data_IF_503612711994
#
_entry.id   IF_503612711994
#
_cell.length_a   1.000
_cell.length_b   1.000
_cell.length_c   1.000
_cell.angle_alpha   90.00
_cell.angle_beta   90.00
_cell.angle_gamma   90.00
#
_symmetry.space_group_name_H-M   'P 1'
#
loop_
_entity.id
_entity.type
_entity.pdbx_description
1 polymer ?
#
# COMPACT_ATOMS: atom_id res chain seq x y z
N UNK A 1 -12.59 0.42 4.06
CA UNK A 1 -13.19 -0.49 3.97
C UNK A 1 -13.95 -0.27 2.43
N UNK A 2 -13.22 -0.52 1.27
CA UNK A 2 -13.59 -0.49 0.25
C UNK A 2 -12.96 -1.53 -0.32
N UNK A 3 -13.55 -2.26 -2.03
CA UNK A 3 -12.85 -3.68 -2.00
C UNK A 3 -11.80 -4.26 -2.32
N UNK A 4 -11.37 -5.03 -2.29
CA UNK A 4 -9.51 -5.46 -2.74
C UNK A 4 -9.62 -5.22 -4.20
N UNK A 5 -8.64 -4.99 -4.37
CA UNK A 5 -8.17 -4.67 -5.94
C UNK A 5 -8.90 -5.87 -6.99
N UNK A 6 -7.99 -6.95 -6.07
CA UNK A 6 -8.63 -8.36 -7.18
C UNK A 6 -10.13 -8.46 -7.40
N UNK A 7 -11.03 -7.52 -6.51
CA UNK A 7 -12.97 -7.79 -6.93
C UNK A 7 -12.84 -6.43 -7.24
N UNK A 8 -12.16 -5.44 -7.48
CA UNK A 8 -13.06 -4.02 -7.40
C UNK A 8 -13.22 -3.92 -8.94
N UNK A 9 -14.43 -3.30 -9.68
CA UNK A 9 -14.62 -3.63 -11.05
C UNK A 9 -13.97 -1.94 -11.28
N UNK A 10 -13.38 -1.40 -11.11
CA UNK A 10 -12.63 -0.02 -11.28
C UNK A 10 -11.10 -0.54 -11.63
N UNK A 11 -10.60 0.12 -12.67
CA UNK A 11 -8.73 0.03 -13.13
C UNK A 11 -8.20 0.38 -11.54
N UNK A 12 -7.14 -0.83 -11.13
CA UNK A 12 -6.73 -0.67 -9.71
C UNK A 12 -4.88 -0.34 -10.78
N UNK A 13 -4.29 0.39 -10.06
CA UNK A 13 -2.96 0.92 -9.63
C UNK A 13 -2.39 -0.79 -9.22
N UNK A 14 -1.07 -0.96 -9.69
CA UNK A 14 -0.78 -2.20 -9.62
C UNK A 14 -0.21 -2.22 -7.79
N UNK A 15 0.19 -1.17 -6.90
CA UNK A 15 0.19 -0.98 -5.65
C UNK A 15 -0.45 -1.62 -4.85
N UNK A 16 -2.03 -1.42 -5.29
CA UNK A 16 -2.97 -1.90 -4.31
C UNK A 16 -3.38 -3.28 -4.47
N UNK A 17 -2.14 -4.27 -4.80
CA UNK A 17 -2.29 -5.50 -5.09
C UNK A 17 -1.36 -6.29 -4.03
N UNK A 18 -0.62 -5.48 -3.13
CA UNK A 18 0.07 -5.68 -2.11
C UNK A 18 -0.16 -4.58 -0.27
N UNK A 19 -0.14 -5.61 0.19
CA UNK A 19 -0.08 -5.89 1.45
C UNK A 19 1.64 -5.58 2.20
N UNK A 20 1.34 -4.93 3.38
CA UNK A 20 2.87 -5.32 4.07
C UNK A 20 2.26 -6.57 5.15
N UNK A 21 3.46 -6.91 5.50
CA UNK A 21 3.41 -8.24 6.40
C UNK A 21 3.13 -7.62 8.03
N UNK A 22 2.85 -8.53 8.61
CA UNK A 22 2.64 -8.00 9.65
C UNK A 22 3.35 -8.31 10.75
N UNK A 23 4.35 -7.21 11.27
CA UNK A 23 5.23 -7.92 12.60
C UNK A 23 4.99 -8.03 13.91
N UNK A 24 5.40 -9.34 14.58
CA UNK A 24 5.02 -9.74 15.86
C UNK A 24 5.86 -9.01 16.82
N UNK A 25 4.53 -8.88 18.45
CA UNK A 25 5.81 -8.02 19.02
C UNK A 25 7.04 -8.95 19.10
N UNK A 26 7.24 -9.74 19.26
CA UNK A 26 8.95 -10.47 19.31
C UNK A 26 9.86 -10.19 19.01
N UNK A 27 9.01 -9.05 17.66
CA UNK A 27 10.46 -8.31 16.53
C UNK A 27 10.13 -7.37 17.36
N UNK A 28 11.66 -7.00 17.44
CA UNK A 28 12.32 -5.58 18.33
C UNK A 28 11.87 -4.23 17.28
N UNK A 29 10.20 -3.82 17.63
CA UNK A 29 9.70 -2.63 17.18
C UNK A 29 10.17 -1.65 18.01
N UNK A 30 11.12 -0.81 17.06
CA UNK A 30 11.13 0.19 17.68
C UNK A 30 10.43 1.31 18.13
N UNK A 31 10.40 1.60 19.33
CA UNK A 31 9.37 2.63 19.75
C UNK A 31 9.79 4.48 19.07
N UNK A 32 8.68 5.07 18.80
CA UNK A 32 8.64 6.60 18.27
C UNK A 32 9.56 7.54 18.70
N UNK A 33 9.89 7.62 19.85
CA UNK A 33 10.98 8.34 20.37
C UNK A 33 12.11 8.10 20.26
N UNK A 34 12.48 6.53 19.96
CA UNK A 34 14.08 6.28 19.23
C UNK A 34 14.26 6.22 17.76
N UNK A 35 12.95 6.24 17.17
CA UNK A 35 12.77 5.96 15.53
C UNK A 35 13.62 7.22 14.57
N UNK A 36 13.76 8.25 15.29
CA UNK A 36 14.86 8.79 14.89
C UNK A 36 16.37 8.82 14.77
N UNK A 37 16.77 8.08 15.98
CA UNK A 37 17.83 7.68 16.30
C UNK A 37 18.58 6.70 15.95
N UNK A 38 17.29 5.76 15.75
CA UNK A 38 18.33 4.79 15.18
C UNK A 38 17.82 4.21 13.51
N UNK A 39 16.87 4.50 12.76
CA UNK A 39 16.38 4.94 11.59
C UNK A 39 17.35 6.00 10.66
N UNK A 40 17.79 5.00 9.60
CA UNK A 40 18.46 6.16 8.56
C UNK A 40 17.44 5.55 7.64
N UNK A 41 17.10 6.67 6.59
CA UNK A 41 17.02 7.05 5.43
C UNK A 41 18.13 7.45 4.23
N UNK A 42 19.44 7.31 4.71
CA UNK A 42 20.86 7.77 3.95
C UNK A 42 20.98 6.39 3.14
N UNK A 43 20.79 6.89 1.88
CA UNK A 43 21.54 5.92 1.07
C UNK A 43 22.50 5.95 0.12
N UNK A 44 23.88 5.24 -0.39
CA UNK A 44 24.79 5.46 -1.18
C UNK A 44 24.25 4.88 -2.12
N UNK A 45 24.03 5.77 -3.40
CA UNK A 45 23.83 5.05 -4.60
C UNK A 45 25.24 5.07 -5.60
N UNK A 46 25.13 4.27 -6.47
CA UNK A 46 26.27 4.53 -7.67
C UNK A 46 26.98 3.11 -7.97
N UNK A 47 27.87 2.66 -8.42
CA UNK A 47 28.41 1.17 -9.50
C UNK A 47 29.19 0.79 -8.25
N UNK A 48 29.25 0.05 -7.73
CA UNK A 48 29.98 -1.33 -7.19
C UNK A 48 31.00 -1.29 -8.22
N UNK A 49 32.43 -0.94 -8.09
CA UNK A 49 33.62 -1.25 -9.27
C UNK A 49 34.13 -2.66 -9.72
N UNK A 50 34.60 -3.11 -8.93
CA UNK A 50 35.89 -4.51 -8.68
C UNK A 50 34.81 -5.81 -7.70
N UNK A 51 33.31 -5.40 -7.25
CA UNK A 51 32.82 -6.06 -6.59
C UNK A 51 33.04 -5.82 -5.45
N UNK A 52 31.48 -6.34 -4.47
CA UNK A 52 31.37 -6.08 -3.26
C UNK A 52 33.05 -6.89 -1.91
N UNK A 53 33.29 -7.72 -2.11
CA UNK A 53 34.36 -7.96 -1.70
C UNK A 53 36.19 -8.01 -1.77
N UNK A 54 36.04 -7.32 -2.79
CA UNK A 54 37.28 -6.46 -3.19
C UNK A 54 37.20 -5.12 -2.70
N UNK A 55 38.28 -4.91 -1.58
CA UNK A 55 38.36 -3.64 -1.81
C UNK A 55 39.40 -2.53 -2.01
N UNK A 56 38.13 -1.75 -3.39
CA UNK A 56 39.17 -0.96 -3.99
C UNK A 56 38.35 0.76 -4.01
N UNK A 57 39.46 1.25 -4.21
CA UNK A 57 38.54 3.07 -4.35
C UNK A 57 37.73 3.23 -4.85
N UNK A 58 37.33 2.47 -6.02
CA UNK A 58 36.11 3.14 -6.92
C UNK A 58 34.79 2.35 -6.65
N UNK A 59 34.74 1.61 -5.65
CA UNK A 59 33.91 1.17 -4.78
C UNK A 59 32.98 2.76 -3.96
N UNK A 60 34.21 3.70 -3.46
CA UNK A 60 33.73 5.02 -2.95
C UNK A 60 33.46 5.88 -3.89
N UNK A 61 33.11 5.16 -4.75
CA UNK A 61 32.45 6.68 -6.47
C UNK A 61 30.84 6.63 -6.30
N UNK A 62 30.13 7.04 -4.98
CA UNK A 62 29.03 7.05 -4.71
C UNK A 62 28.40 8.83 -4.64
N UNK A 63 26.95 8.78 -4.96
CA UNK A 63 26.48 9.85 -4.63
C UNK A 63 25.56 9.82 -3.25
N UNK A 64 26.03 10.34 -2.17
CA UNK A 64 25.01 10.09 -0.90
C UNK A 64 23.55 11.02 -1.01
N UNK A 65 22.78 10.24 -0.92
CA UNK A 65 21.31 11.04 -0.18
C UNK A 65 21.38 10.79 0.90
N UNK A 66 20.41 11.92 1.34
CA UNK A 66 20.12 11.78 2.74
C UNK A 66 18.74 11.10 3.04
N UNK A 67 17.77 11.13 2.24
CA UNK A 67 17.17 10.30 1.57
C UNK A 67 16.41 9.83 0.36
N UNK A 68 15.69 9.03 0.57
CA UNK A 68 15.43 8.13 -1.17
C UNK A 68 14.59 9.15 -1.83
N UNK A 69 13.56 10.12 -1.21
CA UNK A 69 12.80 11.10 -2.03
C UNK A 69 13.74 12.17 -3.12
N UNK A 70 13.83 11.94 -4.28
CA UNK A 70 14.57 13.23 -4.78
C UNK A 70 13.04 14.68 -5.22
N UNK A 71 13.92 15.56 -5.40
CA UNK A 71 13.38 16.70 -5.77
C UNK A 71 13.60 16.56 -7.12
N UNK A 72 12.76 17.59 -8.49
CA UNK A 72 12.70 17.20 -9.90
C UNK A 72 14.23 18.12 -9.92
N UNK A 73 14.81 18.99 -9.37
CA UNK A 73 15.96 19.15 -9.65
C UNK A 73 16.78 18.33 -9.09
N UNK A 74 16.91 17.92 -8.13
CA UNK A 74 17.49 16.66 -8.07
C UNK A 74 18.29 15.71 -8.73
N UNK A 75 16.81 15.60 -9.02
CA UNK A 75 16.82 14.34 -10.56
C UNK A 75 17.77 14.69 -11.45
N UNK A 76 17.56 16.52 -12.15
CA UNK A 76 17.85 16.79 -13.34
C UNK A 76 19.27 16.91 -13.15
N UNK A 77 19.72 17.35 -11.65
CA UNK A 77 21.81 17.44 -11.33
C UNK A 77 22.10 16.10 -11.70
N UNK A 78 21.23 15.00 -11.36
CA UNK A 78 21.70 13.26 -11.59
C UNK A 78 22.02 13.14 -13.36
N UNK A 79 20.76 13.86 -14.12
CA UNK A 79 20.71 13.01 -15.17
C UNK A 79 21.72 13.83 -15.78
N UNK A 80 22.05 15.08 -16.04
CA UNK A 80 23.07 16.13 -15.96
C UNK A 80 24.40 15.96 -15.46
N UNK A 81 24.92 14.82 -14.88
CA UNK A 81 25.99 15.00 -14.25
C UNK A 81 27.37 14.95 -14.88
N UNK A 82 28.39 15.70 -14.73
CA UNK A 82 29.14 15.85 -15.58
C UNK A 82 30.81 15.55 -15.07
N UNK A 83 30.34 14.93 -13.88
CA UNK A 83 31.82 14.22 -13.11
C UNK A 83 32.16 13.09 -13.40
N UNK A 84 33.83 13.30 -13.73
CA UNK A 84 34.14 11.67 -14.08
C UNK A 84 34.00 10.41 -13.11
N UNK A 85 33.37 9.59 -14.37
CA UNK A 85 33.38 8.13 -13.66
C UNK A 85 31.90 8.23 -13.27
N UNK A 86 30.90 9.04 -13.23
CA UNK A 86 29.11 8.97 -13.22
C UNK A 86 29.08 9.33 -14.35
N UNK A 87 27.88 8.52 -14.65
CA UNK A 87 26.70 8.00 -16.04
C UNK A 87 25.64 8.06 -15.80
N UNK A 88 24.99 8.57 -16.50
CA UNK A 88 23.19 8.28 -16.29
C UNK A 88 22.55 8.13 -17.57
N UNK A 89 21.51 7.11 -17.51
CA UNK A 89 20.59 6.94 -18.36
C UNK A 89 19.45 7.07 -18.07
N UNK A 90 18.37 7.06 -19.15
CA UNK A 90 16.76 7.22 -18.39
C UNK A 90 16.41 6.22 -19.80
N UNK A 91 15.66 5.66 -19.15
CA UNK A 91 15.42 4.31 -19.85
C UNK A 91 13.73 5.01 -20.02
N UNK A 92 12.42 4.77 -20.94
CA UNK A 92 10.72 5.10 -20.74
C UNK A 92 10.59 3.61 -19.98
N UNK A 93 9.33 3.72 -19.42
CA UNK A 93 8.43 2.56 -18.82
C UNK A 93 7.18 2.85 -19.67
N UNK A 94 7.23 2.59 -20.85
CA UNK A 94 6.00 2.29 -21.57
C UNK A 94 5.57 1.28 -22.62
N UNK A 95 4.50 1.17 -22.70
CA UNK A 95 4.32 0.21 -23.46
C UNK A 95 2.97 0.40 -24.70
N UNK A 96 3.07 -0.31 -25.42
CA UNK A 96 1.94 0.07 -26.61
C UNK A 96 0.58 -0.15 -26.64
N UNK A 97 -0.62 0.71 -25.99
CA UNK A 97 -1.80 -0.06 -25.35
C UNK A 97 -2.84 -1.35 -26.60
N UNK A 98 -2.57 -0.74 -27.78
CA UNK A 98 -3.44 -1.38 -29.22
C UNK A 98 -2.66 -3.17 -29.05
N UNK A 99 -1.31 -3.31 -28.42
CA UNK A 99 -0.89 -4.66 -28.54
C UNK A 99 -1.14 -5.34 -26.93
N UNK A 100 -2.08 -4.87 -26.42
CA UNK A 100 -2.24 -5.32 -24.97
C UNK A 100 -1.27 -6.12 -23.99
N UNK A 101 -1.34 -7.30 -23.73
CA UNK A 101 -0.34 -8.19 -22.75
C UNK A 101 0.89 -8.61 -23.79
N UNK A 102 0.26 -8.26 -25.13
CA UNK A 102 1.90 -8.74 -26.10
C UNK A 102 2.97 -7.64 -25.80
N UNK A 103 2.26 -6.25 -26.07
CA UNK A 103 2.94 -4.95 -25.78
C UNK A 103 3.58 -4.48 -24.80
N UNK A 104 3.25 -5.17 -23.37
CA UNK A 104 3.45 -4.97 -22.03
C UNK A 104 4.91 -6.01 -21.80
N UNK A 105 4.20 -7.39 -22.09
CA UNK A 105 5.59 -8.50 -22.21
C UNK A 105 6.78 -7.95 -22.31
N UNK A 106 6.54 -7.75 -24.00
CA UNK A 106 7.49 -7.42 -25.02
C UNK A 106 8.35 -5.77 -24.24
N UNK A 107 7.72 -4.80 -24.52
CA UNK A 107 7.80 -3.60 -23.50
C UNK A 107 9.06 -4.24 -22.18
N UNK A 108 8.33 -5.13 -21.27
CA UNK A 108 9.00 -5.42 -19.98
C UNK A 108 10.78 -6.37 -20.20
N UNK A 109 10.65 -7.43 -21.65
CA UNK A 109 11.80 -8.11 -21.92
C UNK A 109 12.87 -6.81 -22.27
N UNK A 110 12.35 -6.15 -23.17
CA UNK A 110 13.24 -4.73 -23.55
C UNK A 110 13.49 -3.79 -22.96
N UNK A 111 13.01 -3.79 -21.87
CA UNK A 111 13.12 -2.41 -21.17
C UNK A 111 14.46 -3.34 -19.77
N UNK A 112 14.48 -4.45 -19.70
CA UNK A 112 15.60 -5.65 -19.30
C UNK A 112 16.88 -5.99 -19.91
N UNK A 113 16.88 -6.00 -20.98
CA UNK A 113 17.68 -5.81 -21.58
C UNK A 113 18.50 -4.36 -22.27
N UNK A 114 17.53 -3.55 -21.99
CA UNK A 114 18.56 -1.77 -21.91
C UNK A 114 19.13 -1.57 -20.93
N UNK A 115 18.34 -1.98 -19.42
CA UNK A 115 19.31 -1.60 -18.93
C UNK A 115 20.16 -2.28 -18.07
N UNK A 116 20.15 -4.06 -18.91
CA UNK A 116 21.36 -4.86 -19.02
C UNK A 116 22.45 -3.91 -20.02
N UNK A 117 22.41 -3.31 -21.17
CA UNK A 117 23.22 -3.05 -21.98
C UNK A 117 23.82 -1.44 -21.44
N UNK A 118 23.01 -0.97 -20.77
CA UNK A 118 23.10 0.28 -19.67
C UNK A 118 24.42 0.07 -18.67
N UNK A 119 23.99 -1.11 -18.24
CA UNK A 119 25.68 -1.75 -16.85
C UNK A 119 26.61 -2.22 -17.49
N UNK A 120 26.58 -2.88 -18.90
CA UNK A 120 27.87 -3.12 -19.57
C UNK A 120 28.82 -1.92 -20.12
N UNK A 121 27.80 -0.69 -20.50
CA UNK A 121 28.58 0.65 -20.92
C UNK A 121 28.87 1.05 -19.38
N UNK A 122 29.04 1.24 -18.62
CA UNK A 122 29.38 1.36 -17.26
C UNK A 122 28.27 2.43 -16.56
N UNK A 123 27.07 2.39 -16.87
CA UNK A 123 26.01 3.70 -16.18
C UNK A 123 26.12 3.23 -14.96
N UNK A 124 25.90 4.04 -14.40
CA UNK A 124 26.20 4.20 -12.81
C UNK A 124 24.30 4.87 -11.99
N UNK A 125 23.45 5.04 -12.65
CA UNK A 125 22.40 5.80 -12.30
C UNK A 125 21.35 5.29 -13.61
N UNK A 126 20.19 4.12 -12.99
CA UNK A 126 19.62 3.97 -14.61
C UNK A 126 18.30 4.77 -14.38
N UNK A 127 17.48 5.71 -15.20
CA UNK A 127 16.84 6.01 -14.41
C UNK A 127 15.28 5.69 -15.37
N UNK A 128 14.40 4.87 -14.14
CA UNK A 128 12.93 4.55 -15.07
C UNK A 128 11.64 5.69 -15.29
N UNK A 129 11.72 5.85 -16.17
CA UNK A 129 10.36 6.88 -16.46
C UNK A 129 9.60 6.72 -17.03
N UNK A 130 7.86 6.52 -16.55
CA UNK A 130 6.67 7.22 -17.09
C UNK A 130 6.69 9.04 -17.74
N UNK A 131 7.48 9.75 -18.27
CA UNK A 131 6.78 10.84 -18.16
C UNK A 131 6.38 11.47 -19.74
N UNK A 132 6.98 10.34 -20.67
CA UNK A 132 6.34 10.36 -22.33
C UNK A 132 5.10 9.59 -22.55
N UNK A 133 3.84 9.24 -21.31
CA UNK A 133 3.19 8.57 -21.93
C UNK A 133 2.29 9.67 -22.98
N UNK A 134 1.31 8.81 -23.56
CA UNK A 134 0.70 9.57 -24.70
C UNK A 134 -0.77 8.77 -24.43
N UNK A 135 -1.65 9.36 -25.96
CA UNK A 135 -2.99 8.04 -25.78
C UNK A 135 -2.63 6.96 -26.97
N UNK A 136 -1.07 6.75 -27.39
CA UNK A 136 -1.12 5.21 -27.86
C UNK A 136 -0.12 4.03 -26.75
N UNK A 137 0.60 4.98 -25.71
CA UNK A 137 1.48 4.59 -24.92
C UNK A 137 1.42 4.67 -23.71
N UNK A 138 0.86 3.71 -22.61
CA UNK A 138 0.54 3.77 -21.59
C UNK A 138 1.94 3.21 -20.76
N UNK A 139 1.89 3.83 -19.30
CA UNK A 139 2.77 3.67 -18.60
C UNK A 139 2.65 2.15 -18.17
N UNK A 140 3.59 1.41 -17.90
CA UNK A 140 4.10 0.29 -17.68
C UNK A 140 4.05 0.57 -16.30
N UNK A 141 3.61 -0.27 -14.79
CA UNK A 141 3.10 -0.23 -13.78
C UNK A 141 4.92 0.39 -13.35
N UNK A 142 4.80 1.31 -12.46
CA UNK A 142 6.68 1.45 -12.26
C UNK A 142 7.21 0.69 -11.13
N UNK A 143 6.36 0.24 -10.30
CA UNK A 143 6.52 -0.98 -9.48
C UNK A 143 6.84 -2.65 -10.20
N UNK A 144 6.15 -2.81 -11.13
CA UNK A 144 6.39 -3.83 -11.97
C UNK A 144 7.95 -3.66 -12.94
N UNK A 145 7.83 -2.32 -13.44
CA UNK A 145 8.88 -2.02 -13.94
C UNK A 145 10.50 -2.21 -13.40
N UNK A 146 10.20 -1.18 -12.23
CA UNK A 146 11.87 -1.82 -11.50
C UNK A 146 11.56 -3.06 -10.98
N UNK A 147 10.91 -3.81 -10.37
CA UNK A 147 11.08 -5.11 -9.96
C UNK A 147 11.54 -6.37 -11.20
N UNK A 148 10.74 -6.08 -12.19
CA UNK A 148 11.28 -6.25 -13.25
C UNK A 148 13.33 -6.17 -13.49
N UNK A 149 13.58 -5.10 -13.54
CA UNK A 149 14.91 -4.78 -13.76
C UNK A 149 15.88 -5.57 -12.74
N UNK A 150 15.02 -5.21 -11.60
CA UNK A 150 15.80 -5.33 -10.36
C UNK A 150 16.04 -7.15 -10.29
N UNK A 151 15.24 -8.02 -10.17
CA UNK A 151 15.25 -9.14 -10.45
C UNK A 151 15.94 -9.58 -12.04
N UNK A 152 15.87 -9.54 -12.76
CA UNK A 152 16.67 -9.64 -14.14
C UNK A 152 18.41 -9.02 -13.95
N UNK A 153 18.38 -8.22 -13.18
CA UNK A 153 19.97 -7.85 -13.16
C UNK A 153 20.32 -9.22 -12.05
N UNK A 154 19.88 -9.00 -11.13
CA UNK A 154 20.14 -9.71 -10.38
C UNK A 154 20.60 -11.17 -10.90
N UNK A 155 19.65 -12.52 -11.55
CA UNK A 155 19.72 -12.94 -12.50
C UNK A 155 21.11 -13.72 -13.46
N UNK A 156 21.47 -11.94 -14.05
CA UNK A 156 22.67 -11.87 -14.62
C UNK A 156 23.81 -11.79 -14.17
N UNK A 157 23.48 -11.40 -12.58
CA UNK A 157 24.45 -11.33 -11.76
C UNK A 157 25.29 -9.54 -12.04
N UNK A 158 24.72 -8.48 -12.11
CA UNK A 158 25.10 -7.50 -12.65
C UNK A 158 24.39 -6.11 -11.74
N UNK A 159 23.24 -6.67 -10.77
CA UNK A 159 22.30 -5.72 -10.09
C UNK A 159 22.97 -4.67 -8.88
N UNK A 160 24.18 -4.99 -8.57
CA UNK A 160 25.17 -3.93 -7.57
C UNK A 160 26.15 -2.96 -9.01
N UNK A 161 25.83 -3.35 -9.82
CA UNK A 161 26.81 -2.28 -10.45
C UNK A 161 25.95 -1.52 -11.03
N UNK A 162 24.70 -0.83 -10.74
CA UNK A 162 23.98 0.15 -11.23
C UNK A 162 23.24 0.55 -9.76
N UNK A 163 22.75 2.38 -9.61
CA UNK A 163 21.30 2.16 -9.08
C UNK A 163 19.94 2.64 -9.64
N UNK A 164 18.82 1.95 -9.33
CA UNK A 164 17.85 2.26 -9.92
C UNK A 164 17.11 3.30 -9.25
N UNK A 165 16.50 4.30 -10.21
CA UNK A 165 15.90 5.75 -9.85
C UNK A 165 14.60 5.20 -10.11
N UNK A 166 13.76 5.53 -10.49
CA UNK A 166 12.41 5.58 -10.35
C UNK A 166 11.39 6.96 -10.44
N UNK A 167 11.14 7.63 -11.57
CA UNK A 167 10.57 9.11 -12.06
C UNK A 167 9.45 8.40 -12.33
N UNK A 168 8.43 8.57 -11.63
CA UNK A 168 6.76 8.15 -12.29
C UNK A 168 5.46 9.33 -11.06
N UNK A 169 4.52 9.69 -11.95
CA UNK A 169 3.48 9.92 -11.44
C UNK A 169 2.23 9.06 -10.73
N UNK A 170 2.72 7.83 -10.66
CA UNK A 170 1.82 7.25 -9.55
C UNK A 170 2.33 7.19 -8.06
N UNK A 171 3.24 7.79 -7.51
CA UNK A 171 4.14 8.08 -6.81
C UNK A 171 3.32 8.68 -5.67
N UNK A 172 2.45 8.58 -4.76
CA UNK A 172 1.66 9.61 -4.25
C UNK A 172 1.94 9.67 -2.69
N UNK A 173 1.81 8.15 -2.37
CA UNK A 173 1.52 8.14 -0.73
C UNK A 173 3.21 7.00 -0.30
N UNK A 174 2.93 6.58 0.77
CA UNK A 174 4.04 6.45 1.96
C UNK A 174 4.08 4.71 1.24
N UNK A 175 3.11 4.32 1.20
CA UNK A 175 2.63 2.53 0.77
C UNK A 175 3.62 2.52 -0.66
N UNK A 176 3.47 3.40 -1.60
CA UNK A 176 3.92 3.34 -2.78
C UNK A 176 5.40 3.62 -3.07
N UNK A 177 6.14 4.74 -2.16
CA UNK A 177 7.58 4.36 -1.73
C UNK A 177 8.43 4.07 -1.04
N UNK A 178 7.28 2.82 -0.16
CA UNK A 178 7.80 1.82 0.53
C UNK A 178 7.92 0.17 -0.64
N UNK A 179 6.54 0.27 -0.87
CA UNK A 179 7.08 -0.80 -2.09
C UNK A 179 8.24 -0.74 -3.10
N UNK A 180 7.91 0.37 -3.89
CA UNK A 180 9.18 1.20 -4.80
C UNK A 180 10.59 0.33 -4.17
N UNK A 181 10.91 0.85 -3.02
CA UNK A 181 12.36 0.96 -2.39
C UNK A 181 12.43 -0.64 -2.33
N UNK A 182 11.60 -1.59 -1.77
CA UNK A 182 11.25 -2.61 -1.25
C UNK A 182 11.73 -3.74 -2.38
N UNK A 183 11.52 -3.52 -3.29
CA UNK A 183 11.44 -3.86 -4.67
C UNK A 183 12.42 -3.75 -5.29
N UNK A 184 12.99 -2.61 -5.09
CA UNK A 184 14.71 -2.60 -6.10
C UNK A 184 14.81 -0.92 -5.99
N UNK A 185 14.31 -0.26 -5.94
CA UNK A 185 14.85 1.26 -6.47
C UNK A 185 15.40 1.33 -5.08
N UNK A 186 16.45 2.50 -5.59
CA UNK A 186 17.41 3.21 -4.88
C UNK A 186 16.77 4.75 -4.11
N UNK A 187 15.89 5.29 -5.11
CA UNK A 187 15.24 6.47 -4.92
C UNK A 187 14.48 6.69 -5.82
N UNK A 188 13.52 7.51 -5.65
CA UNK A 188 12.16 8.15 -6.12
C UNK A 188 12.44 9.82 -6.54
N UNK A 189 11.26 9.73 -7.69
CA UNK A 189 11.05 11.13 -8.16
C UNK A 189 9.17 10.90 -8.42
N UNK A 190 8.92 11.25 -6.90
CA UNK A 190 7.11 11.47 -7.32
C UNK A 190 6.48 13.19 -8.51
N UNK A 191 7.42 13.10 -9.54
CA UNK A 191 7.29 14.00 -10.15
C UNK A 191 5.35 14.86 -10.37
N UNK A 192 4.92 13.73 -10.65
CA UNK A 192 3.21 14.69 -10.66
C UNK A 192 2.74 15.11 -9.12
N UNK A 193 2.90 14.38 -8.34
CA UNK A 193 2.81 14.73 -6.58
C UNK A 193 3.37 16.35 -6.90
N UNK A 194 4.26 16.65 -7.34
CA UNK A 194 5.19 18.09 -6.66
C UNK A 194 4.12 18.81 -8.18
N UNK A 195 3.69 18.67 -8.96
CA UNK A 195 2.96 19.14 -10.02
C UNK A 195 1.85 19.36 -9.40
N UNK A 196 1.00 18.79 -8.72
CA UNK A 196 -0.27 18.75 -7.97
C UNK A 196 0.09 19.71 -6.03
N UNK A 197 1.22 19.71 -6.03
CA UNK A 197 1.97 20.72 -5.02
C UNK A 197 1.80 21.67 -5.19
N UNK A 198 2.22 21.96 -6.47
CA UNK A 198 2.41 23.28 -7.08
C UNK A 198 1.18 24.16 -7.80
N UNK A 199 0.16 23.44 -8.35
CA UNK A 199 -0.94 23.74 -8.75
C UNK A 199 -2.18 23.83 -7.85
N UNK A 200 -1.71 23.10 -6.32
CA UNK A 200 -2.80 23.51 -5.20
C UNK A 200 -2.04 25.37 -4.24
N UNK A 201 -0.89 25.04 -4.66
CA UNK A 201 -0.47 26.63 -3.95
C UNK A 201 -0.61 27.63 -4.62
N UNK A 202 -0.67 27.78 -5.90
CA UNK A 202 -1.32 28.71 -7.42
C UNK A 202 -2.40 28.96 -7.38
N UNK A 203 -3.53 27.68 -6.73
CA UNK A 203 -4.71 27.71 -6.48
C UNK A 203 -5.17 28.39 -4.80
N UNK A 204 -4.37 29.06 -4.10
CA UNK A 204 -4.36 29.33 -2.71
C UNK A 204 -4.93 28.01 -1.61
N UNK A 205 -5.25 26.75 -2.01
CA UNK A 205 -5.31 25.48 -1.05
C UNK A 205 -4.68 25.00 -0.12
N UNK A 206 -3.61 25.81 -0.70
CA UNK A 206 -2.11 25.25 0.55
C UNK A 206 -1.77 26.99 0.42
N UNK A 207 -1.40 27.59 1.69
CA UNK A 207 -1.53 28.50 2.06
C UNK A 207 0.25 28.89 2.43
N UNK A 208 1.14 27.91 2.61
CA UNK A 208 2.59 27.97 2.27
C UNK A 208 3.35 28.14 1.04
N UNK A 209 4.47 28.13 0.75
CA UNK A 209 5.14 28.53 -0.32
C UNK A 209 5.59 27.25 -1.12
N UNK A 210 5.61 26.93 -2.35
CA UNK A 210 5.74 26.23 -2.82
C UNK A 210 7.37 25.05 -2.15
N UNK A 211 8.11 25.92 -2.18
CA UNK A 211 9.79 24.99 -1.79
C UNK A 211 9.35 24.79 -0.48
N UNK A 212 8.34 25.27 0.38
CA UNK A 212 8.00 24.74 2.20
C UNK A 212 7.17 23.36 1.86
N UNK A 213 5.93 23.64 1.23
CA UNK A 213 4.76 22.75 0.74
C UNK A 213 5.64 21.24 0.02
N UNK A 214 6.44 21.15 -0.60
CA UNK A 214 7.47 20.08 -1.49
C UNK A 214 7.99 19.93 -0.45
N UNK A 215 9.08 20.37 0.91
CA UNK A 215 9.46 19.87 1.88
C UNK A 215 8.91 18.74 2.56
N UNK A 216 7.74 19.68 3.04
CA UNK A 216 6.47 19.16 4.08
C UNK A 216 6.70 17.90 3.46
N UNK A 217 5.73 17.40 2.26
CA UNK A 217 5.37 16.24 1.49
C UNK A 217 6.51 15.48 1.73
N UNK A 218 8.25 15.34 1.42
CA UNK A 218 9.41 14.90 1.63
C UNK A 218 9.69 14.26 2.81
N UNK A 219 9.81 15.57 4.05
CA UNK A 219 9.19 14.96 5.56
C UNK A 219 8.05 14.17 5.98
N UNK A 220 7.09 13.93 5.16
CA UNK A 220 5.76 13.11 5.71
C UNK A 220 6.33 12.00 5.48
N UNK A 221 6.81 12.20 4.01
CA UNK A 221 6.64 10.07 3.46
C UNK A 221 7.77 9.87 4.13
N UNK A 222 9.38 10.44 4.29
CA UNK A 222 10.11 10.12 5.14
C UNK A 222 9.97 9.63 6.24
N UNK A 223 9.10 10.58 7.21
CA UNK A 223 8.37 10.02 8.66
C UNK A 223 7.93 8.66 8.64
N UNK A 224 7.04 8.43 7.51
CA UNK A 224 6.18 7.21 7.04
C UNK A 224 6.93 6.26 6.55
N UNK A 225 8.00 6.32 5.77
CA UNK A 225 9.17 5.31 5.66
C UNK A 225 9.58 4.82 6.95
N UNK A 226 10.41 5.84 7.88
CA UNK A 226 11.07 5.46 9.02
C UNK A 226 9.72 4.28 10.08
N UNK A 227 8.61 4.83 9.87
CA UNK A 227 7.70 4.18 10.94
C UNK A 227 7.20 2.85 10.43
N UNK A 228 7.34 2.64 9.10
CA UNK A 228 7.09 1.12 8.42
C UNK A 228 8.13 0.39 8.91
N UNK A 229 9.33 0.80 8.40
CA UNK A 229 10.74 0.23 8.66
C UNK A 229 10.67 -0.18 10.15
N UNK A 230 10.35 0.97 11.48
CA UNK A 230 10.60 0.49 12.88
C UNK A 230 9.52 -0.64 13.23
N UNK A 231 8.62 -0.86 12.69
CA UNK A 231 7.25 -1.86 12.68
C UNK A 231 7.81 -3.32 12.62
N UNK A 232 8.91 -3.46 11.47
CA UNK A 232 9.19 -4.41 10.97
C UNK A 232 11.04 -4.69 11.52
N UNK A 233 11.51 -3.61 12.50
CA UNK A 233 12.59 -3.72 12.89
C UNK A 233 13.61 -3.62 12.18
N UNK A 234 13.51 -3.18 10.99
CA UNK A 234 14.60 -2.72 10.17
C UNK A 234 15.58 -1.33 10.15
N UNK A 235 16.14 -0.92 10.62
CA UNK A 235 16.94 0.36 10.44
C UNK A 235 17.37 1.30 9.39
N UNK A 236 17.85 0.25 8.41
CA UNK A 236 18.46 1.28 7.34
C UNK A 236 18.09 0.87 5.82
N UNK A 237 17.52 1.79 4.90
CA UNK A 237 16.53 1.25 3.46
C UNK A 237 17.55 0.48 2.94
N UNK A 238 18.71 0.50 3.25
CA UNK A 238 20.12 -0.49 2.45
C UNK A 238 19.25 -2.11 2.59
N UNK A 239 19.25 -2.47 4.09
CA UNK A 239 18.71 -3.67 4.76
C UNK A 239 16.85 -3.91 4.03
N UNK A 240 16.40 -3.04 3.95
CA UNK A 240 14.84 -2.73 3.51
C UNK A 240 14.37 -3.21 2.12
N UNK A 241 15.49 -3.03 1.11
CA UNK A 241 15.45 -3.58 -0.03
C UNK A 241 15.73 -4.62 -0.29
N UNK A 242 14.82 -5.98 -0.68
CA UNK A 242 14.83 -7.18 -1.10
C UNK A 242 14.60 -7.68 0.15
N UNK A 243 13.96 -7.05 1.29
CA UNK A 243 13.59 -7.82 2.31
C UNK A 243 12.72 -9.10 2.19
N UNK A 244 11.79 -8.38 1.29
CA UNK A 244 10.22 -9.48 1.07
C UNK A 244 9.01 -9.78 2.07
N UNK A 245 8.93 -8.17 2.38
CA UNK A 245 8.26 -8.30 4.05
C UNK A 245 6.80 -7.52 3.07
N UNK A 246 6.34 -7.61 2.24
CA UNK A 246 5.07 -7.40 1.48
C UNK A 246 4.78 -8.89 0.72
N UNK A 247 3.23 -9.19 0.90
CA UNK A 247 2.41 -10.18 0.52
C UNK A 247 1.39 -9.34 -0.54
N UNK A 248 1.90 -10.26 -1.75
CA UNK A 248 0.24 -10.13 -2.90
C UNK A 248 -0.48 -10.47 -2.83
N UNK A 249 -1.73 -9.71 -3.48
CA UNK A 249 -3.10 -10.47 -2.84
C UNK A 249 -3.66 -10.24 -4.27
N UNK A 250 -4.41 -11.09 -4.83
CA UNK A 250 -5.11 -11.28 -6.78
C UNK A 250 -4.15 -11.10 -7.77
N UNK A 251 -2.73 -11.39 -7.02
CA UNK A 251 -2.00 -11.63 -8.41
C UNK A 251 -1.74 -13.30 -8.90
N UNK A 252 -1.29 -13.62 -9.80
CA UNK A 252 -1.11 -14.91 -10.02
C UNK A 252 0.64 -15.32 -9.97
N UNK A 253 0.75 -16.63 -9.75
CA UNK A 253 2.29 -16.76 -8.92
C UNK A 253 3.17 -16.77 -10.16
N UNK A 254 2.62 -17.00 -11.18
CA UNK A 254 3.25 -17.15 -12.82
C UNK A 254 4.05 -15.85 -12.42
N UNK A 255 3.48 -14.61 -12.53
CA UNK A 255 3.65 -13.13 -12.89
C UNK A 255 4.64 -12.58 -11.50
N UNK A 256 4.22 -13.16 -10.11
CA UNK A 256 4.94 -13.05 -9.12
C UNK A 256 6.82 -13.60 -9.29
N UNK A 257 6.47 -14.96 -9.49
CA UNK A 257 7.89 -15.25 -9.61
C UNK A 257 8.90 -15.04 -11.03
N UNK A 258 8.09 -14.81 -12.53
CA UNK A 258 9.35 -13.86 -13.18
C UNK A 258 9.37 -12.34 -13.01
N UNK A 259 8.62 -11.68 -12.13
CA UNK A 259 8.87 -10.11 -11.77
C UNK A 259 8.63 -9.69 -10.85
N UNK A 260 8.81 -10.50 -9.62
CA UNK A 260 8.97 -10.27 -8.10
C UNK A 260 9.49 -11.27 -7.43
N UNK A 261 10.36 -11.92 -8.17
CA UNK A 261 11.10 -13.45 -7.30
C UNK A 261 10.69 -13.90 -6.10
N UNK A 262 9.34 -13.75 -6.23
CA UNK A 262 8.67 -14.99 -5.21
C UNK A 262 7.53 -15.92 -5.88
N UNK A 263 7.21 -16.75 -5.30
CA UNK A 263 6.67 -17.75 -5.67
C UNK A 263 5.35 -17.84 -5.14
N UNK A 264 4.73 -17.23 -4.10
CA UNK A 264 3.98 -17.41 -2.93
C UNK A 264 3.14 -15.96 -3.13
N UNK A 265 2.05 -16.41 -3.08
CA UNK A 265 1.03 -15.22 -3.42
C UNK A 265 -0.37 -15.83 -2.46
N UNK A 266 -0.86 -14.96 -1.25
CA UNK A 266 -1.97 -15.72 -0.39
C UNK A 266 -3.42 -16.26 -1.30
N UNK A 267 -3.30 -15.29 -2.39
CA UNK A 267 -4.40 -15.33 -2.90
C UNK A 267 -4.13 -14.97 -4.60
N UNK A 268 -4.40 -16.24 -5.58
CA UNK A 268 -4.04 -15.53 -6.35
C UNK A 268 -4.99 -15.02 -7.05
N UNK A 269 -4.63 -14.44 -8.96
CA UNK A 269 -5.69 -14.11 -9.38
C UNK A 269 -5.35 -13.39 -10.87
N UNK A 270 -5.29 -11.98 -11.08
CA UNK A 270 -5.14 -11.41 -12.40
C UNK A 270 -3.44 -11.69 -12.59
N UNK A 271 -3.53 -12.20 -13.96
CA UNK A 271 -1.79 -11.64 -14.60
C UNK A 271 -1.75 -10.60 -15.23
N UNK A 272 -0.74 -10.73 -16.19
CA UNK A 272 -0.56 -9.48 -17.06
C UNK A 272 -1.17 -8.88 -17.80
N UNK A 273 -2.06 -9.96 -18.31
CA UNK A 273 -2.87 -9.82 -19.18
C UNK A 273 -4.25 -8.55 -18.23
N UNK A 274 -4.12 -8.66 -17.52
CA UNK A 274 -5.31 -8.14 -16.51
C UNK A 274 -5.04 -6.95 -16.30
N UNK A 275 -3.41 -6.83 -16.03
CA UNK A 275 -2.29 -5.28 -15.42
C UNK A 275 -2.56 -4.38 -17.12
N UNK A 276 -2.31 -5.41 -17.61
CA UNK A 276 -1.96 -4.42 -19.54
C UNK A 276 -3.60 -3.96 -19.75
N UNK A 277 -4.60 -4.59 -19.43
CA UNK A 277 -6.45 -3.77 -19.46
C UNK A 277 -6.49 -2.88 -18.46
N UNK A 278 -6.41 -2.46 -17.31
CA UNK A 278 -6.59 -2.08 -16.23
C UNK A 278 -5.41 -0.70 -16.81
N UNK A 279 -4.58 -0.54 -16.99
CA UNK A 279 -3.29 0.40 -17.49
C UNK A 279 -3.92 0.82 -18.72
N UNK A 280 -4.03 0.24 -19.32
CA UNK A 280 -4.94 0.94 -21.16
C UNK A 280 -6.05 1.81 -20.34
N UNK A 281 -6.82 1.17 -19.77
CA UNK A 281 -8.30 1.78 -19.26
C UNK A 281 -7.77 3.06 -18.95
N UNK A 282 -6.93 3.02 -17.93
CA UNK A 282 -6.29 4.22 -17.11
C UNK A 282 -6.28 5.53 -18.41
N UNK A 283 -5.48 4.83 -18.78
CA UNK A 283 -4.74 5.61 -20.26
C UNK A 283 -5.42 6.25 -20.60
N UNK A 284 -6.60 5.26 -21.56
CA UNK A 284 -7.77 5.89 -22.56
C UNK A 284 -8.72 6.75 -21.63
N UNK A 285 -8.69 6.79 -20.02
CA UNK A 285 -9.34 7.67 -19.70
C UNK A 285 -9.04 8.89 -19.57
N UNK A 286 -7.56 8.86 -19.61
CA UNK A 286 -6.74 10.24 -19.24
C UNK A 286 -7.12 10.74 -19.96
N UNK A 287 -6.66 10.31 -21.76
CA UNK A 287 -6.73 11.17 -22.47
C UNK A 287 -8.20 10.93 -23.65
N UNK A 288 -9.02 10.41 -22.56
CA UNK A 288 -10.48 10.92 -23.29
C UNK A 288 -11.14 12.35 -23.87
N UNK A 289 -12.23 12.72 -24.44
CA UNK A 289 -12.24 14.22 -24.89
C UNK A 289 -13.45 14.37 -23.83
N UNK A 290 -13.76 13.52 -22.59
CA UNK A 290 -14.56 14.07 -21.78
C UNK A 290 -13.89 14.75 -20.81
N UNK A 291 -12.33 15.27 -20.80
CA UNK A 291 -11.82 16.03 -19.58
C UNK A 291 -11.60 17.19 -19.99
N UNK A 292 -12.02 18.79 -20.35
CA UNK A 292 -11.76 19.69 -20.84
C UNK A 292 -11.05 20.53 -20.12
N UNK A 293 -10.28 21.15 -20.60
CA UNK A 293 -9.27 21.76 -20.10
C UNK A 293 -10.58 22.62 -18.57
N UNK A 294 -9.75 23.13 -17.39
CA UNK A 294 -10.00 23.35 -16.34
C UNK A 294 -11.43 22.70 -15.79
N UNK A 295 -12.07 21.87 -15.99
CA UNK A 295 -12.83 20.46 -15.17
C UNK A 295 -11.99 19.92 -14.16
N UNK A 296 -12.65 19.74 -12.83
CA UNK A 296 -12.22 19.05 -11.56
C UNK A 296 -11.98 17.78 -12.05
N UNK A 297 -11.15 17.25 -11.62
CA UNK A 297 -10.78 15.40 -11.80
C UNK A 297 -11.84 14.97 -10.77
N UNK A 298 -12.71 13.68 -10.97
CA UNK A 298 -13.82 13.39 -10.63
C UNK A 298 -13.08 12.69 -9.60
N UNK A 299 -13.87 13.17 -8.09
CA UNK A 299 -13.38 12.37 -6.95
C UNK A 299 -14.48 10.34 -6.96
N UNK A 300 -13.05 9.84 -7.31
CA UNK A 300 -13.62 8.03 -7.20
C UNK A 300 -14.03 7.58 -5.72
N UNK A 301 -13.69 8.66 -4.52
CA UNK A 301 -14.10 8.21 -3.44
C UNK A 301 -13.43 7.32 -2.47
N UNK A 302 -12.34 6.83 -2.69
CA UNK A 302 -11.57 6.06 -2.41
C UNK A 302 -11.53 5.95 -0.80
N UNK A 303 -10.86 7.75 -0.53
CA UNK A 303 -10.56 8.03 1.37
C UNK A 303 -12.09 8.31 1.94
N UNK A 304 -13.51 8.41 1.12
CA UNK A 304 -14.37 8.86 2.01
C UNK A 304 -15.53 8.52 0.84
N UNK A 305 -16.46 8.16 1.87
CA UNK A 305 -17.77 7.90 0.76
C UNK A 305 -18.11 8.98 -0.08
N UNK A 306 -18.66 8.37 -1.23
CA UNK A 306 -19.29 9.56 -2.65
C UNK A 306 -20.44 8.85 -3.60
N UNK A 307 -21.24 9.48 -3.77
CA UNK A 307 -22.37 8.78 -4.04
C UNK A 307 -22.31 8.15 -5.34
N UNK A 308 -21.60 8.56 -6.37
CA UNK A 308 -21.21 7.86 -7.47
C UNK A 308 -19.59 6.75 -7.48
N UNK A 309 -19.39 6.92 -6.18
CA UNK A 309 -17.77 6.62 -6.10
C UNK A 309 -18.06 5.16 -6.08
N UNK A 310 -16.61 4.73 -5.08
CA UNK A 310 -16.25 3.30 -4.58
C UNK A 310 -17.11 2.79 -3.93
N UNK A 311 -17.56 1.86 -3.93
CA UNK A 311 -18.57 0.83 -2.92
C UNK A 311 -17.54 0.89 -1.39
N UNK A 312 -18.42 1.45 -0.22
CA UNK A 312 -17.76 1.24 0.87
C UNK A 312 -18.91 0.57 1.64
N UNK A 313 -18.34 -0.31 2.58
CA UNK A 313 -18.49 -1.57 3.32
C UNK A 313 -20.04 -0.94 4.34
N UNK A 314 -18.96 0.28 5.25
CA UNK A 314 -19.66 1.05 5.66
C UNK A 314 -20.03 2.27 4.67
N UNK A 315 -21.60 2.30 4.61
CA UNK A 315 -21.93 3.35 3.83
C UNK A 315 -23.00 4.15 4.94
N UNK A 316 -23.27 5.49 4.36
CA UNK A 316 -24.02 6.23 5.34
C UNK A 316 -25.58 5.21 5.21
N UNK A 317 -26.05 4.26 4.79
CA UNK A 317 -27.63 4.24 5.00
C UNK A 317 -26.84 2.56 5.66
N UNK A 318 -25.92 2.08 6.04
CA UNK A 318 -25.55 0.90 7.09
C UNK A 318 -24.87 1.49 7.85
N UNK A 319 -24.50 2.74 8.22
CA UNK A 319 -24.38 3.43 9.83
C UNK A 319 -25.24 3.71 10.27
N UNK A 320 -26.12 4.68 9.60
CA UNK A 320 -27.48 5.08 9.91
C UNK A 320 -28.67 3.93 10.57
N UNK A 321 -28.88 2.97 9.70
CA UNK A 321 -29.17 1.87 10.38
C UNK A 321 -29.22 1.43 11.65
N UNK A 322 -27.69 1.13 11.57
CA UNK A 322 -27.18 0.58 12.78
C UNK A 322 -26.94 1.60 13.86
N UNK A 323 -26.78 2.67 14.07
CA UNK A 323 -27.01 4.03 15.11
C UNK A 323 -28.65 4.07 15.68
N UNK A 324 -29.46 3.66 14.52
CA UNK A 324 -31.11 4.04 15.23
C UNK A 324 -31.12 2.77 15.49
N UNK A 325 -31.30 1.44 15.13
CA UNK A 325 -31.07 0.32 15.95
C UNK A 325 -30.41 -0.44 17.55
N UNK A 326 -29.63 0.78 17.39
CA UNK A 326 -29.17 0.91 19.35
C UNK A 326 -29.81 2.15 19.69
N UNK A 327 -29.97 2.90 19.49
CA UNK A 327 -30.65 4.01 19.92
C UNK A 327 -32.27 3.98 20.31
N UNK A 328 -32.81 2.98 19.68
CA UNK A 328 -34.01 3.04 19.95
C UNK A 328 -34.34 1.11 20.19
N UNK A 329 -33.40 1.19 20.77
CA UNK A 329 -33.37 -0.90 20.68
C UNK A 329 -34.41 -1.68 19.61
N UNK A 330 -34.18 -1.12 18.54
CA UNK A 330 -35.04 -1.58 17.33
C UNK A 330 -34.43 -2.61 16.58
N UNK A 331 -34.92 -3.96 16.96
CA UNK A 331 -34.59 -5.30 16.61
C UNK A 331 -34.81 -5.30 14.83
N UNK A 332 -35.84 -4.68 14.36
CA UNK A 332 -36.41 -4.30 12.88
C UNK A 332 -35.36 -3.62 12.51
N UNK A 333 -34.78 -2.69 13.14
CA UNK A 333 -33.71 -2.29 12.58
C UNK A 333 -32.48 -2.64 12.36
N UNK A 334 -31.99 -3.22 13.09
CA UNK A 334 -31.04 -4.08 13.34
C UNK A 334 -31.08 -5.29 12.04
N UNK A 335 -32.38 -6.03 11.65
CA UNK A 335 -32.14 -6.86 10.18
C UNK A 335 -32.14 -5.89 9.26
N UNK A 336 -32.86 -4.65 9.34
CA UNK A 336 -32.57 -3.97 8.00
C UNK A 336 -31.27 -3.93 7.97
N UNK A 337 -30.40 -3.40 9.03
CA UNK A 337 -28.65 -3.11 9.21
C UNK A 337 -27.99 -4.58 8.58
N UNK A 338 -28.23 -5.72 9.04
CA UNK A 338 -28.14 -6.81 8.84
C UNK A 338 -28.43 -7.07 7.29
N UNK A 339 -29.37 -7.05 6.69
CA UNK A 339 -29.32 -6.93 4.76
C UNK A 339 -28.90 -6.38 4.41
N UNK A 340 -28.14 -4.89 4.86
CA UNK A 340 -27.36 -4.03 4.38
C UNK A 340 -26.29 -5.04 3.63
N UNK A 341 -25.54 -5.03 5.25
CA UNK A 341 -23.86 -6.04 5.66
C UNK A 341 -24.22 -7.05 4.81
N UNK A 342 -25.47 -7.66 4.68
CA UNK A 342 -24.91 -9.17 4.44
C UNK A 342 -25.43 -9.53 2.83
N UNK A 343 -26.23 -8.98 2.56
CA UNK A 343 -26.83 -9.02 1.52
C UNK A 343 -26.77 -8.25 0.11
N UNK A 344 -25.20 -7.75 0.33
CA UNK A 344 -24.73 -6.79 -0.93
C UNK A 344 -24.35 -7.57 -2.52
N UNK A 345 -25.25 -6.23 -3.24
CA UNK A 345 -25.39 -6.56 -4.83
C UNK A 345 -23.58 -6.55 -5.58
N UNK A 346 -22.53 -6.03 -5.12
CA UNK A 346 -21.32 -6.29 -5.50
C UNK A 346 -20.54 -6.64 -3.84
N UNK A 347 -19.32 -7.63 -3.83
CA UNK A 347 -18.73 -8.46 -2.97
C UNK A 347 -17.48 -6.91 -2.92
N UNK A 348 -16.99 -6.84 -1.46
CA UNK A 348 -16.32 -6.15 -1.17
C UNK A 348 -14.88 -6.66 -0.58
N UNK A 349 -15.45 -7.33 0.22
CA UNK A 349 -14.79 -8.87 1.10
C UNK A 349 -14.76 -10.35 0.27
N UNK A 350 -13.82 -10.99 0.31
CA UNK A 350 -13.49 -12.43 0.03
C UNK A 350 -14.77 -13.15 0.58
N UNK A 351 -15.16 -13.10 1.71
CA UNK A 351 -16.03 -13.69 2.59
C UNK A 351 -17.62 -13.43 1.86
N UNK A 352 -18.10 -12.28 0.70
CA UNK A 352 -19.03 -11.77 0.61
C UNK A 352 -19.25 -13.04 -0.99
N UNK A 353 -18.12 -13.48 -1.34
CA UNK A 353 -18.23 -15.15 -2.12
C UNK A 353 -18.58 -16.20 -1.66
N UNK A 354 -18.86 -16.02 -0.10
CA UNK A 354 -18.82 -17.64 0.88
C UNK A 354 -20.62 -17.78 1.18
N UNK A 355 -21.04 -18.55 1.07
CA UNK A 355 -22.01 -19.50 1.67
C UNK A 355 -22.03 -20.55 3.03
N UNK A 356 -23.13 -20.62 3.54
CA UNK A 356 -23.09 -21.51 4.63
C UNK A 356 -23.47 -22.65 3.84
N UNK A 357 -22.87 -24.00 3.81
CA UNK A 357 -23.70 -25.14 3.63
C UNK A 357 -24.57 -25.56 4.39
N UNK A 358 -25.48 -26.03 3.68
CA UNK A 358 -26.76 -26.42 4.17
C UNK A 358 -26.86 -27.99 4.36
N UNK A 359 -27.36 -28.75 5.30
CA UNK A 359 -27.40 -29.74 5.30
C UNK A 359 -28.40 -30.41 5.16
N UNK A 360 -28.61 -31.35 4.05
CA UNK A 360 -29.90 -32.04 3.31
C UNK A 360 -31.11 -31.85 4.35
N UNK A 361 -30.90 -32.40 5.33
CA UNK A 361 -31.78 -32.97 6.50
C UNK A 361 -31.45 -31.80 7.50
N UNK A 362 -32.16 -30.63 7.83
CA UNK A 362 -32.08 -29.86 9.16
C UNK A 362 -31.91 -30.48 10.53
N UNK A 363 -30.81 -30.42 11.18
CA UNK A 363 -30.86 -30.56 12.65
C UNK A 363 -32.17 -30.41 13.16
N UNK A 364 -32.94 -31.52 14.08
CA UNK A 364 -34.07 -31.10 15.62
C UNK A 364 -33.20 -29.53 16.27
N UNK A 365 -34.38 -28.86 16.32
CA UNK A 365 -34.03 -27.82 17.14
C UNK A 365 -33.52 -27.82 18.44
N UNK A 366 -34.13 -28.89 18.95
CA UNK A 366 -33.82 -29.58 20.48
C UNK A 366 -32.07 -29.96 20.32
N UNK A 367 -31.21 -30.51 19.10
CA UNK A 367 -30.23 -30.78 19.63
C UNK A 367 -29.32 -29.72 19.25
N UNK A 368 -29.90 -28.52 18.30
CA UNK A 368 -29.28 -27.09 17.73
C UNK A 368 -28.47 -26.51 19.41
N UNK A 369 -27.28 -26.38 19.35
CA UNK A 369 -26.76 -25.44 20.78
C UNK A 369 -27.31 -24.14 20.93
N UNK A 370 -27.84 -23.95 21.89
CA UNK A 370 -28.79 -22.46 22.34
C UNK A 370 -27.70 -21.53 22.33
N UNK A 371 -28.64 -20.50 21.90
CA UNK A 371 -27.79 -18.80 21.54
C UNK A 371 -26.83 -18.71 23.11
N UNK A 372 -27.42 -18.69 24.26
CA UNK A 372 -27.17 -18.64 25.51
C UNK A 372 -25.29 -19.41 25.83
N UNK A 373 -25.28 -20.40 25.12
CA UNK A 373 -24.11 -21.14 25.21
C UNK A 373 -22.91 -20.93 24.13
N UNK A 374 -23.68 -20.39 23.28
CA UNK A 374 -22.71 -20.25 21.53
C UNK A 374 -22.11 -19.07 21.99
N UNK A 375 -23.09 -17.46 22.72
CA UNK A 375 -22.12 -16.55 22.91
C UNK A 375 -21.00 -16.44 24.03
N UNK A 376 -20.88 -17.98 24.62
CA UNK A 376 -19.82 -17.90 25.49
C UNK A 376 -18.72 -18.51 24.68
N UNK A 377 -18.80 -18.39 23.57
CA UNK A 377 -17.28 -19.01 23.08
C UNK A 377 -17.19 -17.50 22.06
N UNK A 378 -17.67 -16.40 22.50
CA UNK A 378 -17.37 -15.57 21.87
C UNK A 378 -16.43 -14.30 23.22
N UNK A 379 -15.60 -13.26 22.59
CA UNK A 379 -15.29 -12.07 23.05
C UNK A 379 -15.26 -11.10 22.48
N UNK A 380 -14.71 -9.47 22.97
CA UNK A 380 -14.37 -8.62 22.24
C UNK A 380 -13.41 -8.47 22.00
N UNK A 381 -12.98 -7.93 20.55
CA UNK A 381 -12.05 -7.53 20.56
C UNK A 381 -10.74 -7.16 21.81
N UNK A 382 -9.54 -7.21 22.07
CA UNK A 382 -8.64 -6.20 22.92
C UNK A 382 -8.50 -5.31 22.55
N UNK A 383 -9.36 -4.24 23.66
CA UNK A 383 -9.23 -2.62 23.73
C UNK A 383 -8.72 -2.25 25.66
N UNK A 384 -7.78 -1.56 24.53
CA UNK A 384 -7.17 -1.18 26.51
C UNK A 384 -7.86 -0.08 27.13
N UNK A 385 -7.93 0.20 28.05
CA UNK A 385 -8.80 1.09 29.13
C UNK A 385 -7.71 3.02 28.09
N UNK A 386 -6.65 2.46 27.68
CA UNK A 386 -6.14 4.00 27.07
C UNK A 386 -6.15 3.76 25.94
N UNK A 387 -7.34 3.45 24.98
CA UNK A 387 -7.46 3.10 23.79
C UNK A 387 -9.10 3.83 23.51
N UNK A 388 -9.78 3.39 25.00
CA UNK A 388 -11.23 4.04 24.93
C UNK A 388 -11.66 5.07 26.18
N UNK A 389 -12.63 5.45 25.76
CA UNK A 389 -13.10 6.17 27.31
C UNK A 389 -13.83 5.50 28.15
N UNK A 390 -13.82 6.08 29.15
CA UNK A 390 -14.53 5.03 30.34
C UNK A 390 -15.66 4.69 30.00
N UNK A 391 -16.82 5.39 29.38
CA UNK A 391 -18.12 5.22 29.10
C UNK A 391 -18.40 3.75 28.26
N UNK A 392 -17.18 3.98 27.27
CA UNK A 392 -17.24 2.58 26.22
C UNK A 392 -16.50 1.45 26.54
N UNK A 393 -15.77 1.90 27.28
CA UNK A 393 -14.91 0.33 28.13
C UNK A 393 -15.96 -0.02 28.88
N UNK A 394 -16.73 0.62 29.60
CA UNK A 394 -17.74 -0.40 30.91
C UNK A 394 -18.79 -0.71 29.89
N UNK A 395 -19.24 0.01 29.01
CA UNK A 395 -20.53 -0.48 28.65
C UNK A 395 -20.14 -1.68 27.69
N UNK A 396 -18.93 -2.17 27.11
CA UNK A 396 -18.80 -2.98 26.56
C UNK A 396 -18.46 -4.25 27.74
N UNK A 397 -17.86 -3.89 28.70
CA UNK A 397 -17.85 -4.90 30.11
C UNK A 397 -19.49 -5.57 30.32
N UNK A 398 -19.94 -4.26 30.99
CA UNK A 398 -21.15 -4.18 31.26
C UNK A 398 -21.96 -5.07 30.06
N UNK A 399 -22.13 -5.43 29.02
CA UNK A 399 -22.96 -6.06 27.74
C UNK A 399 -22.68 -7.49 28.03
N UNK A 400 -20.77 -7.69 27.57
CA UNK A 400 -20.30 -9.17 27.78
C UNK A 400 -20.82 -9.89 28.92
N UNK A 401 -20.83 -8.95 30.41
CA UNK A 401 -20.94 -9.46 31.37
C UNK A 401 -22.27 -9.60 31.57
N UNK A 402 -23.33 -8.98 30.99
CA UNK A 402 -25.19 -9.56 30.51
C UNK A 402 -25.03 -10.55 30.01
N UNK A 403 -24.37 -11.08 29.06
CA UNK A 403 -24.61 -11.98 27.97
C UNK A 403 -24.09 -13.51 28.80
N UNK A 404 -23.12 -13.27 29.87
CA UNK A 404 -22.85 -14.58 30.63
C UNK A 404 -21.18 -14.74 30.24
N UNK A 405 -21.11 -14.22 28.90
CA UNK A 405 -19.09 -14.04 28.14
C UNK A 405 -17.85 -13.25 29.21
N UNK A 406 -17.30 -12.62 28.04
CA UNK A 406 -16.07 -12.03 28.85
C UNK A 406 -15.79 -11.01 27.61
N UNK A 407 -15.18 -9.48 27.91
CA UNK A 407 -14.26 -9.01 27.52
C UNK A 407 -13.26 -8.80 27.50
N UNK A 408 -12.39 -8.65 26.62
CA UNK A 408 -10.60 -8.77 26.90
C UNK A 408 -10.40 -6.93 26.71
N UNK A 409 -9.65 -6.60 27.84
CA UNK A 409 -9.06 -5.43 28.23
C UNK A 409 -7.47 -5.27 27.29
N UNK A 410 -7.01 -5.93 26.50
CA UNK A 410 -5.60 -6.20 26.20
C UNK A 410 -4.56 -5.70 27.13
N UNK A 411 -3.47 -5.46 26.75
CA UNK A 411 -2.29 -4.97 27.87
C UNK A 411 -2.23 -3.60 29.04
N UNK A 412 -3.67 -3.08 28.44
CA UNK A 412 -3.23 -1.61 28.84
C UNK A 412 -4.99 -2.05 30.35
N UNK A 413 -5.31 -3.07 30.58
CA UNK A 413 -5.70 -3.54 31.43
C UNK A 413 -7.11 -2.68 32.05
N UNK A 414 -8.08 -2.28 32.96
CA UNK A 414 -9.04 -1.46 33.28
C UNK A 414 -9.10 -0.45 34.59
N UNK A 415 -10.22 0.18 34.96
CA UNK A 415 -9.90 1.37 35.57
C UNK A 415 -10.16 0.44 36.80
N UNK A 416 -9.18 0.44 38.13
CA UNK A 416 -9.63 -0.05 39.22
C UNK A 416 -10.99 0.03 40.10
N UNK A 417 -11.69 0.97 39.94
CA UNK A 417 -13.18 1.35 40.47
C UNK A 417 -13.71 0.43 39.69
N UNK A 418 -13.70 -0.53 38.43
CA UNK A 418 -14.54 -1.26 38.03
C UNK A 418 -14.56 -2.97 38.88
N UNK A 419 -13.53 -2.81 39.77
CA UNK A 419 -13.49 -4.22 40.34
C UNK A 419 -14.53 -4.26 41.68
N UNK A 420 -14.92 -2.95 41.90
CA UNK A 420 -15.76 -3.10 43.25
C UNK A 420 -17.24 -2.12 42.53
N UNK A 421 -17.51 -2.29 41.44
CA UNK A 421 -18.91 -1.46 40.71
C UNK A 421 -19.66 -2.48 40.07
N UNK A 422 -20.64 -2.14 40.23
CA UNK A 422 -21.95 -3.24 39.52
C UNK A 422 -23.30 -2.13 39.05
N UNK A 423 -23.85 -2.49 37.94
CA UNK A 423 -24.72 -1.60 37.55
C UNK A 423 -25.98 -2.77 37.39
N UNK A 424 -27.07 -2.44 38.36
CA UNK A 424 -28.03 -3.42 37.73
C UNK A 424 -27.87 -4.56 38.07
N UNK A 425 -26.89 -5.27 39.37
CA UNK A 425 -26.53 -6.10 39.75
C UNK A 425 -25.35 -7.17 38.31
N UNK A 426 -25.07 -6.44 37.72
CA UNK A 426 -24.21 -6.91 37.11
C UNK A 426 -22.56 -6.17 37.43
N UNK A 427 -21.25 -7.43 37.57
CA UNK A 427 -20.28 -6.24 37.67
C UNK A 427 -19.84 -5.72 36.10
N UNK A 428 -18.71 -4.83 36.76
CA UNK A 428 -18.92 -4.24 35.62
C UNK A 428 -16.39 -4.40 34.89
N UNK A 429 -16.22 -5.48 36.08
CA UNK A 429 -14.67 -6.28 36.06
C UNK A 429 -15.19 -7.28 35.18
#
# INVERSE_FOLDING_TARGET
DTPLAVISERPQILFNYFRQQFAQVTNPAIDPIREELVMSLTEYIGRVGSGILTPDESNCKMVRLPQPVLTNTQLDILCNIRYKGFNTTKLPILFDIEKGESGLSSALDELCKQAENSVDEGVNYIILSDRDIDSQHAAIPSLLAVSAVHHYLISVGKRVQTALIVESGEIREVMHAALLLGYGASAINPYMTFAVINDLVAKHKIQEEYATAEKNYIKAVDKGLKKIMSKMGISTIRSYRGAKIFESIGLSEGLLKKYFGTETSTIGGIGLRDIAREYTSLNKDAFSEAHSEGELLPNNGLFSYRKDGIDHAWNPEAIANLQIATRLGSYKKYKEWAEIVDKKEKPIFLRDFMSFKKAAVPTPLDEVEPVESIVKHFVTGAMSFGALSIEAHEALALAMNKLGTRSNTGEGGEDNKRYHTSVDGVSLS
#
